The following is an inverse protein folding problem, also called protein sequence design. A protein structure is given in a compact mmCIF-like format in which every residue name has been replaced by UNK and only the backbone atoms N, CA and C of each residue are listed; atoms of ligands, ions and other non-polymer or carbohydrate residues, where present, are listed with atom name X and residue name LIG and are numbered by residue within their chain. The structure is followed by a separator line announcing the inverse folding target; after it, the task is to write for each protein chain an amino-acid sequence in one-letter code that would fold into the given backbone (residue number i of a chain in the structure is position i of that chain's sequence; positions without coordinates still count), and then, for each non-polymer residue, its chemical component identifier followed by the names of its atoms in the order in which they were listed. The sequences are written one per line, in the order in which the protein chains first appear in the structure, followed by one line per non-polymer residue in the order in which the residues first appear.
data_IF_825620367338
#
_entry.id   IF_825620367338
#
_cell.length_a   1.000
_cell.length_b   1.000
_cell.length_c   1.000
_cell.angle_alpha   90.00
_cell.angle_beta   90.00
_cell.angle_gamma   90.00
#
_symmetry.space_group_name_H-M   'P 1'
#
loop_
_entity.id
_entity.type
_entity.pdbx_description
1 polymer ?
#
# COMPACT_ATOMS: atom_id res chain seq x y z
N UNK A 1 24.40 -19.18 29.83
CA UNK A 1 23.09 -19.32 29.61
C UNK A 1 22.29 -17.74 29.63
N UNK A 2 22.70 -16.98 30.61
CA UNK A 2 22.20 -15.19 30.01
C UNK A 2 22.48 -14.82 29.02
N UNK A 3 23.88 -14.88 28.27
CA UNK A 3 24.05 -14.52 27.23
C UNK A 3 23.57 -15.02 25.95
N UNK A 4 23.34 -16.66 25.92
CA UNK A 4 22.78 -16.65 24.65
C UNK A 4 20.74 -16.31 24.52
N UNK A 5 20.54 -16.56 25.90
CA UNK A 5 19.29 -15.48 26.22
C UNK A 5 19.42 -14.42 25.51
N UNK A 6 19.89 -13.32 25.55
CA UNK A 6 19.99 -12.69 25.19
C UNK A 6 20.10 -12.23 23.59
N UNK A 7 20.99 -12.92 22.72
CA UNK A 7 21.23 -13.48 21.53
C UNK A 7 20.13 -14.09 21.06
N UNK A 8 19.16 -14.94 21.61
CA UNK A 8 18.23 -15.40 21.07
C UNK A 8 16.76 -14.22 20.69
N UNK A 9 16.78 -13.47 21.69
CA UNK A 9 15.91 -12.40 21.95
C UNK A 9 16.46 -11.08 21.35
N UNK A 10 17.54 -10.99 20.81
CA UNK A 10 18.16 -9.84 19.58
C UNK A 10 17.56 -10.86 18.32
N UNK A 11 18.17 -11.78 17.81
CA UNK A 11 17.03 -12.29 16.64
C UNK A 11 16.21 -12.62 16.27
N UNK A 12 15.10 -12.87 17.13
CA UNK A 12 13.71 -13.12 17.37
C UNK A 12 12.99 -11.48 17.00
N UNK A 13 13.94 -10.31 18.01
CA UNK A 13 13.41 -9.22 17.52
C UNK A 13 13.49 -8.61 16.64
N UNK A 14 14.38 -8.73 15.41
CA UNK A 14 15.30 -8.62 14.24
C UNK A 14 13.35 -8.80 13.53
N UNK A 15 12.88 -9.93 12.89
CA UNK A 15 11.52 -10.19 12.11
C UNK A 15 10.68 -9.84 12.36
N UNK A 16 10.67 -9.71 13.93
CA UNK A 16 9.55 -9.20 14.21
C UNK A 16 9.29 -7.82 14.56
N UNK A 17 10.41 -6.44 14.66
CA UNK A 17 10.19 -5.46 14.08
C UNK A 17 9.93 -4.96 12.87
N UNK A 18 10.53 -6.02 11.41
CA UNK A 18 10.43 -5.82 10.53
C UNK A 18 8.67 -5.86 10.20
N UNK A 19 8.40 -7.24 10.58
CA UNK A 19 6.28 -7.15 11.03
C UNK A 19 5.40 -6.22 10.88
N UNK A 20 5.99 -5.51 12.47
CA UNK A 20 5.69 -4.32 12.68
C UNK A 20 5.51 -3.17 12.05
N UNK A 21 6.47 -3.02 10.83
CA UNK A 21 6.68 -2.00 9.87
C UNK A 21 5.68 -2.16 9.27
N UNK A 22 5.32 -3.52 8.42
CA UNK A 22 4.37 -4.21 7.16
C UNK A 22 3.37 -3.81 8.70
N UNK A 23 3.10 -4.06 9.32
CA UNK A 23 1.31 -3.68 10.04
C UNK A 23 0.94 -1.90 10.22
N UNK A 24 2.34 -1.63 10.63
CA UNK A 24 2.09 0.15 10.24
C UNK A 24 1.42 0.65 9.13
N UNK A 25 1.98 0.06 7.80
CA UNK A 25 1.42 0.43 6.73
C UNK A 25 0.46 0.15 6.50
N UNK A 26 0.12 -0.89 6.60
CA UNK A 26 -0.96 -2.16 6.23
C UNK A 26 -2.02 -1.12 6.86
N UNK A 27 -2.64 -1.05 7.76
CA UNK A 27 -3.04 -0.49 9.05
C UNK A 27 -3.14 0.94 8.99
N UNK A 28 -2.12 2.01 8.86
CA UNK A 28 -2.07 3.51 8.80
C UNK A 28 -1.94 4.11 7.55
N UNK A 29 -1.22 3.81 6.41
CA UNK A 29 -1.59 3.87 4.98
C UNK A 29 -2.61 3.22 4.41
N UNK A 30 -2.07 1.86 3.72
CA UNK A 30 -2.76 1.16 2.74
C UNK A 30 -4.43 0.79 3.45
N UNK A 31 -4.36 0.83 4.52
CA UNK A 31 -6.21 0.96 4.57
C UNK A 31 -6.69 2.78 4.90
N UNK A 32 -6.14 3.51 4.63
CA UNK A 32 -6.19 4.62 4.88
C UNK A 32 -7.10 5.57 3.73
N UNK A 33 -7.81 5.94 3.15
CA UNK A 33 -8.37 6.81 2.05
C UNK A 33 -7.21 8.12 1.98
N UNK A 34 -6.93 8.97 2.86
CA UNK A 34 -5.75 9.90 2.87
C UNK A 34 -4.53 9.61 2.20
N UNK A 35 -4.02 8.13 2.71
CA UNK A 35 -2.61 8.10 2.00
C UNK A 35 -2.96 7.82 0.24
N UNK A 36 -3.99 7.15 0.18
CA UNK A 36 -3.84 6.99 -2.00
C UNK A 36 -4.20 8.43 -2.16
N UNK A 37 -4.98 9.21 -1.60
CA UNK A 37 -5.22 10.41 -2.02
C UNK A 37 -3.90 11.59 -2.47
N UNK A 38 -3.45 11.53 -1.50
CA UNK A 38 -1.77 12.28 -1.12
C UNK A 38 -1.05 11.61 -2.10
N UNK A 39 -0.83 9.77 -2.20
CA UNK A 39 -0.02 9.37 -2.54
C UNK A 39 0.26 9.98 -4.04
N UNK A 40 -1.49 9.67 -4.84
CA UNK A 40 -1.72 10.02 -6.30
C UNK A 40 -2.08 10.82 -7.12
N UNK A 41 -2.61 11.99 -5.84
CA UNK A 41 -2.27 13.17 -6.26
C UNK A 41 -1.29 13.98 -6.37
N UNK A 42 -0.26 13.29 -5.88
CA UNK A 42 1.23 14.73 -5.91
C UNK A 42 1.98 14.34 -6.93
N UNK A 43 2.28 13.43 -7.53
CA UNK A 43 2.86 12.90 -8.86
C UNK A 43 2.41 13.33 -10.17
N UNK A 44 1.13 13.91 -10.57
CA UNK A 44 0.89 13.80 -11.96
C UNK A 44 0.58 12.62 -12.73
N UNK A 45 -0.03 11.58 -11.58
CA UNK A 45 -0.17 10.47 -11.70
C UNK A 45 -1.06 10.46 -12.35
N UNK A 46 -2.21 11.26 -12.46
CA UNK A 46 -3.43 11.00 -13.35
C UNK A 46 -3.21 11.62 -14.81
N UNK A 47 -2.68 12.63 -14.71
CA UNK A 47 -2.19 13.25 -16.00
C UNK A 47 -1.22 11.81 -16.80
N UNK A 48 -0.15 11.43 -16.00
CA UNK A 48 0.58 10.80 -16.60
C UNK A 48 0.11 8.99 -16.88
N UNK A 49 -1.22 9.08 -16.61
CA UNK A 49 -2.14 7.60 -16.93
C UNK A 49 -3.17 7.99 -17.64
N UNK A 50 -3.18 8.78 -18.10
CA UNK A 50 -4.26 9.33 -19.25
C UNK A 50 -3.63 9.51 -20.18
N UNK A 51 -2.55 9.92 -20.11
CA UNK A 51 -1.28 10.31 -21.32
C UNK A 51 -1.11 8.89 -22.21
N UNK A 52 -0.55 8.15 -21.03
CA UNK A 52 -0.37 6.71 -21.52
C UNK A 52 -1.18 5.75 -21.99
N UNK A 53 -2.37 5.66 -21.42
CA UNK A 53 -3.48 4.93 -21.96
C UNK A 53 -4.14 5.45 -23.06
N UNK A 54 -4.37 7.06 -23.53
CA UNK A 54 -4.77 7.64 -24.80
C UNK A 54 -3.71 7.16 -26.02
N UNK A 55 -2.60 7.17 -25.54
CA UNK A 55 -1.28 7.10 -26.45
C UNK A 55 -1.39 5.67 -26.99
N UNK A 56 -1.79 4.45 -26.32
CA UNK A 56 -2.01 3.11 -25.95
C UNK A 56 -3.44 2.66 -26.91
N UNK A 57 -4.40 3.37 -26.78
CA UNK A 57 -5.80 3.17 -27.44
C UNK A 57 -5.49 4.08 -29.11
N UNK A 58 -4.77 4.85 -29.12
CA UNK A 58 -4.76 5.54 -30.09
C UNK A 58 -4.07 4.69 -31.05
N UNK A 59 -2.92 3.95 -30.78
CA UNK A 59 -1.91 2.93 -31.42
C UNK A 59 -2.38 1.71 -31.88
N UNK A 60 -2.95 1.39 -30.56
CA UNK A 60 -3.86 -0.04 -30.74
C UNK A 60 -4.74 0.17 -32.03
N UNK A 61 -5.38 1.29 -32.60
CA UNK A 61 -6.66 1.84 -33.41
C UNK A 61 -5.73 1.61 -34.50
N UNK A 62 -4.67 2.52 -34.76
CA UNK A 62 -3.74 2.26 -36.44
C UNK A 62 -3.23 0.71 -36.23
N UNK A 63 -2.83 0.06 -35.58
CA UNK A 63 -1.77 -1.47 -35.24
C UNK A 63 -3.45 -2.35 -36.24
N UNK A 64 -4.57 -1.87 -35.58
CA UNK A 64 -5.89 -3.03 -36.15
C UNK A 64 -6.32 -2.36 -37.57
N UNK A 65 -5.57 -1.74 -38.42
CA UNK A 65 -5.78 -1.06 -39.12
C UNK A 65 -7.06 0.24 -40.08
N UNK A 66 -7.42 1.26 -38.57
CA UNK A 66 -7.90 2.09 -38.06
C UNK A 66 -6.96 3.68 -38.08
N UNK A 67 -8.05 4.28 -37.70
CA UNK A 67 -7.36 5.85 -37.41
C UNK A 67 -7.10 6.47 -36.18
N UNK A 68 -6.50 7.10 -35.59
CA UNK A 68 -6.40 7.61 -33.88
C UNK A 68 -7.31 8.34 -33.53
N UNK A 69 -7.79 8.71 -34.62
CA UNK A 69 -9.55 9.50 -34.62
C UNK A 69 -10.77 8.66 -33.97
N UNK A 70 -10.54 7.61 -34.29
CA UNK A 70 -11.30 6.44 -34.26
C UNK A 70 -11.55 5.98 -32.69
N UNK A 71 -10.59 6.30 -31.91
CA UNK A 71 -10.88 6.03 -30.38
C UNK A 71 -10.95 7.54 -29.96
N UNK A 72 -11.40 8.45 -30.29
CA UNK A 72 -11.54 9.94 -29.72
C UNK A 72 -12.49 9.59 -28.85
N UNK A 73 -14.04 9.41 -28.62
CA UNK A 73 -14.80 9.34 -27.89
C UNK A 73 -14.18 8.71 -26.76
N UNK A 74 -13.65 7.65 -26.64
CA UNK A 74 -13.24 7.16 -25.52
C UNK A 74 -11.63 7.34 -24.84
N UNK A 75 -11.01 8.47 -25.67
CA UNK A 75 -9.56 9.51 -25.24
C UNK A 75 -10.31 10.63 -24.49
N UNK A 76 -11.59 10.61 -25.32
CA UNK A 76 -12.11 11.92 -24.11
C UNK A 76 -12.57 11.55 -23.13
N UNK A 77 -13.14 10.29 -22.58
CA UNK A 77 -13.57 10.06 -21.17
C UNK A 77 -12.53 9.84 -20.65
N UNK A 78 -11.07 9.39 -20.68
CA UNK A 78 -9.88 9.07 -20.03
C UNK A 78 -9.51 10.66 -19.84
N UNK A 79 -9.54 11.43 -19.30
CA UNK A 79 -9.16 12.88 -18.89
C UNK A 79 -8.30 12.33 -17.28
N UNK A 80 -7.30 13.24 -16.49
CA UNK A 80 -6.74 13.50 -15.55
C UNK A 80 -7.97 13.55 -14.17
N UNK A 81 -8.87 13.99 -14.58
CA UNK A 81 -10.00 14.30 -13.69
C UNK A 81 -10.87 13.51 -13.39
N UNK A 82 -11.55 13.03 -15.02
CA UNK A 82 -12.17 11.40 -14.56
C UNK A 82 -11.79 10.34 -14.09
N UNK A 83 -10.21 10.42 -14.15
CA UNK A 83 -9.32 9.43 -14.33
C UNK A 83 -9.41 9.58 -11.88
N UNK A 84 -8.94 10.56 -11.76
CA UNK A 84 -9.28 11.35 -10.46
C UNK A 84 -10.00 10.79 -9.67
N UNK A 85 -11.01 11.29 -10.51
CA UNK A 85 -12.75 11.16 -9.16
C UNK A 85 -13.25 9.48 -9.49
N UNK A 86 -12.89 9.03 -10.19
CA UNK A 86 -13.13 7.19 -10.41
C UNK A 86 -11.93 6.34 -9.65
N UNK A 87 -11.12 6.44 -9.44
CA UNK A 87 -9.80 5.94 -8.54
C UNK A 87 -10.21 6.36 -7.10
N UNK A 88 -10.47 7.91 -6.63
CA UNK A 88 -10.66 8.08 -5.56
C UNK A 88 -12.08 7.55 -4.96
N UNK A 89 -13.27 7.46 -5.76
CA UNK A 89 -14.89 7.25 -5.10
C UNK A 89 -14.19 5.57 -4.90
N UNK A 90 -13.36 5.01 -6.20
CA UNK A 90 -13.66 3.29 -6.01
C UNK A 90 -12.45 2.64 -4.60
N UNK A 91 -12.01 4.00 -4.66
CA UNK A 91 -10.48 3.44 -3.63
C UNK A 91 -11.53 3.63 -2.00
N UNK A 92 -11.69 4.69 -2.06
CA UNK A 92 -12.89 4.96 -0.76
C UNK A 92 -14.00 3.91 -0.42
N UNK A 93 -14.18 3.55 -1.66
CA UNK A 93 -15.87 2.44 -1.56
C UNK A 93 -15.07 1.26 -0.93
N UNK A 94 -14.02 0.65 -1.86
CA UNK A 94 -13.31 -0.10 -1.33
C UNK A 94 -12.37 -0.18 -0.19
N UNK A 95 -12.42 0.59 0.37
CA UNK A 95 -11.35 0.61 2.06
C UNK A 95 -12.52 0.71 2.67
N UNK A 96 -13.95 1.22 2.72
CA UNK A 96 -14.78 1.09 3.41
C UNK A 96 -15.55 -0.06 4.14
N UNK A 97 -15.38 -0.83 2.90
CA UNK A 97 -16.03 -2.25 2.68
C UNK A 97 -14.71 -3.23 3.71
N UNK A 98 -13.47 -2.84 2.60
CA UNK A 98 -12.05 -3.86 4.05
C UNK A 98 -11.98 -3.35 4.97
N UNK A 99 -12.53 -2.11 5.42
CA UNK A 99 -12.28 -2.04 7.06
C UNK A 99 -13.61 -2.73 7.57
N UNK A 100 -14.45 -3.08 6.99
CA UNK A 100 -15.81 -3.78 7.95
C UNK A 100 -17.16 -2.67 7.87
N UNK A 101 -16.81 -1.44 7.18
CA UNK A 101 -18.03 -0.37 7.70
C UNK A 101 -18.80 -0.17 6.43
N UNK A 102 -19.08 -0.87 5.61
CA UNK A 102 -19.06 -1.38 4.78
C UNK A 102 -20.54 -2.54 4.70
N UNK A 103 -21.17 -2.87 4.47
CA UNK A 103 -22.07 -4.24 4.10
C UNK A 103 -21.54 -5.28 2.85
N UNK A 104 -20.99 -4.30 1.99
CA UNK A 104 -21.23 -5.03 0.55
C UNK A 104 -20.05 -4.06 -0.27
N UNK A 105 -19.55 -4.55 -1.22
CA UNK A 105 -18.03 -3.48 -2.04
C UNK A 105 -19.31 -2.53 -3.15
N UNK A 106 -19.47 -1.56 -2.68
CA UNK A 106 -19.74 -0.49 -4.14
C UNK A 106 -18.76 -0.11 -4.84
N UNK A 107 -19.57 -0.10 -6.25
CA UNK A 107 -18.52 0.35 -7.35
C UNK A 107 -18.77 1.30 -7.74
N UNK A 108 -18.08 2.43 -8.07
CA UNK A 108 -18.45 3.92 -9.04
C UNK A 108 -18.09 3.69 -10.52
N UNK A 109 -19.06 3.66 -11.32
CA UNK A 109 -19.22 3.45 -12.78
C UNK A 109 -19.72 5.39 -13.21
N UNK A 110 -19.00 5.74 -13.80
CA UNK A 110 -19.11 7.21 -14.37
C UNK A 110 -20.01 7.06 -15.27
N UNK A 111 -21.40 6.83 -15.39
CA UNK A 111 -21.89 6.12 -16.28
C UNK A 111 -22.60 7.89 -16.66
N UNK A 112 -23.15 8.40 -16.47
CA UNK A 112 -23.37 10.22 -16.54
C UNK A 112 -22.20 10.77 -17.05
N UNK A 113 -21.07 10.25 -17.34
CA UNK A 113 -20.23 10.81 -18.16
C UNK A 113 -19.92 9.88 -19.43
N UNK A 114 -20.67 8.93 -19.56
CA UNK A 114 -20.31 8.30 -20.74
C UNK A 114 -21.60 9.12 -21.76
N UNK A 115 -21.14 9.13 -23.48
CA UNK A 115 -21.61 9.40 -24.22
C UNK A 115 -22.89 8.57 -24.66
N UNK A 116 -24.02 9.02 -24.75
CA UNK A 116 -25.24 8.24 -25.28
C UNK A 116 -25.28 7.17 -26.39
N UNK A 117 -24.01 7.35 -27.99
CA UNK A 117 -23.96 6.62 -28.69
C UNK A 117 -23.40 5.02 -27.52
N UNK A 118 -22.88 5.31 -26.92
CA UNK A 118 -21.63 4.60 -26.14
C UNK A 118 -22.64 3.18 -24.96
N UNK A 119 -23.80 4.41 -24.53
CA UNK A 119 -24.53 3.82 -23.32
C UNK A 119 -25.85 3.20 -24.19
N UNK A 120 -25.77 3.15 -25.18
CA UNK A 120 -26.70 2.73 -26.11
C UNK A 120 -26.84 1.08 -26.55
N UNK A 121 -25.54 0.23 -26.08
CA UNK A 121 -24.95 -0.58 -26.73
C UNK A 121 -24.80 -1.60 -25.33
N UNK A 122 -25.69 -1.47 -24.42
CA UNK A 122 -25.49 -2.26 -23.13
C UNK A 122 -25.55 -1.65 -21.50
N UNK A 123 -24.80 -0.20 -21.22
CA UNK A 123 -24.77 -0.09 -20.60
C UNK A 123 -26.14 0.74 -19.44
N UNK A 124 -27.37 0.67 -19.92
CA UNK A 124 -28.73 0.60 -20.23
C UNK A 124 -28.91 0.29 -18.45
N UNK A 125 -28.67 -0.69 -17.79
CA UNK A 125 -28.42 -1.10 -16.36
C UNK A 125 -27.97 -0.82 -15.42
N UNK A 126 -26.56 -0.17 -16.03
CA UNK A 126 -25.67 0.12 -15.00
C UNK A 126 -25.73 1.88 -14.90
N UNK A 127 -25.68 1.52 -13.11
CA UNK A 127 -25.95 2.43 -12.19
C UNK A 127 -24.74 3.34 -11.71
N UNK A 128 -24.49 4.71 -11.67
CA UNK A 128 -23.57 5.45 -10.91
C UNK A 128 -22.62 4.45 -9.94
N UNK A 129 -23.64 3.98 -8.81
CA UNK A 129 -22.96 3.34 -8.21
C UNK A 129 -23.83 2.06 -7.58
N UNK A 130 -23.48 0.97 -7.75
CA UNK A 130 -23.48 -0.45 -7.32
C UNK A 130 -23.23 -1.44 -6.65
N UNK A 131 -23.84 -2.40 -6.17
CA UNK A 131 -23.07 -2.95 -5.62
C UNK A 131 -22.07 -4.20 -6.87
N UNK A 132 -21.32 -4.44 -6.01
CA UNK A 132 -20.24 -5.20 -7.01
C UNK A 132 -20.97 -6.38 -7.97
N UNK A 133 -21.28 -7.32 -6.76
CA UNK A 133 -21.89 -8.53 -6.95
C UNK A 133 -23.29 -8.19 -8.10
N UNK A 134 -23.92 -7.42 -8.05
CA UNK A 134 -25.43 -6.81 -9.07
C UNK A 134 -24.25 -6.56 -10.58
N UNK A 135 -22.75 -5.87 -10.40
CA UNK A 135 -22.12 -5.41 -11.74
C UNK A 135 -21.53 -6.61 -12.46
N UNK A 136 -20.99 -8.03 -11.38
CA UNK A 136 -20.78 -9.05 -12.21
C UNK A 136 -21.77 -9.73 -12.56
N UNK A 137 -22.94 -9.73 -12.18
CA UNK A 137 -24.52 -10.46 -12.61
C UNK A 137 -24.57 -9.49 -14.18
N UNK A 138 -24.54 -8.20 -14.21
CA UNK A 138 -25.04 -7.62 -15.49
C UNK A 138 -23.92 -8.09 -16.49
N UNK A 139 -22.58 -7.96 -16.20
CA UNK A 139 -21.44 -8.57 -16.86
C UNK A 139 -21.26 -10.16 -17.20
N UNK A 140 -21.99 -11.07 -16.86
CA UNK A 140 -22.25 -12.56 -17.07
C UNK A 140 -20.80 -12.76 -16.44
N UNK A 141 -20.17 -11.87 -15.35
CA UNK A 141 -18.88 -12.74 -15.07
C UNK A 141 -18.57 -14.03 -13.97
N UNK A 142 -18.53 -14.63 -14.28
CA UNK A 142 -18.90 -16.26 -13.41
C UNK A 142 -17.23 -16.57 -13.06
N UNK A 143 -17.70 -17.24 -11.59
CA UNK A 143 -16.25 -17.74 -10.47
C UNK A 143 -15.58 -16.61 -9.65
N UNK A 144 -16.37 -15.67 -9.28
CA UNK A 144 -16.19 -15.04 -8.03
C UNK A 144 -16.96 -15.31 -7.07
N UNK A 145 -16.15 -16.03 -6.41
CA UNK A 145 -17.36 -16.65 -5.29
C UNK A 145 -17.71 -15.28 -3.66
N UNK A 146 -19.08 -15.03 -3.45
CA UNK A 146 -19.30 -14.14 -2.39
C UNK A 146 -18.15 -14.15 -1.07
N UNK A 147 -18.11 -15.46 -0.74
CA UNK A 147 -17.02 -15.48 0.62
C UNK A 147 -15.64 -15.26 0.62
N UNK A 148 -15.07 -14.81 -1.00
CA UNK A 148 -13.47 -14.44 -1.18
C UNK A 148 -13.84 -12.72 -0.79
N UNK A 149 -15.05 -12.26 -1.53
CA UNK A 149 -15.34 -11.32 -2.01
C UNK A 149 -15.46 -10.79 0.21
N UNK A 150 -16.09 -11.48 0.80
CA UNK A 150 -16.37 -11.42 1.97
C UNK A 150 -15.03 -11.33 2.75
N UNK A 151 -14.25 -12.11 2.32
CA UNK A 151 -13.01 -12.31 3.52
C UNK A 151 -12.09 -10.49 3.01
N UNK A 152 -12.82 -10.14 1.95
CA UNK A 152 -11.69 -8.13 1.87
C UNK A 152 -11.98 -7.40 3.47
N UNK A 153 -13.48 -7.64 3.53
CA UNK A 153 -13.89 -6.85 4.72
C UNK A 153 -13.52 -7.45 6.03
N UNK A 154 -12.62 -8.32 5.99
CA UNK A 154 -12.58 -8.57 7.50
C UNK A 154 -10.81 -7.63 7.51
N UNK A 155 -10.19 -7.40 6.58
CA UNK A 155 -8.74 -6.75 6.54
C UNK A 155 -8.51 -5.70 7.30
N UNK A 156 -9.90 -4.75 7.83
CA UNK A 156 -9.67 -3.63 8.64
C UNK A 156 -9.31 -4.19 10.10
N UNK A 157 -10.39 -4.68 10.23
CA UNK A 157 -10.47 -5.39 12.04
C UNK A 157 -9.49 -6.41 11.90
N UNK A 158 -8.54 -7.13 11.29
CA UNK A 158 -7.30 -8.25 11.52
C UNK A 158 -6.07 -7.30 11.44
N UNK A 159 -6.62 -6.59 10.80
CA UNK A 159 -5.05 -5.02 10.63
C UNK A 159 -4.75 -4.50 12.04
N UNK A 160 -5.44 -4.75 12.89
CA UNK A 160 -6.02 -3.83 14.02
C UNK A 160 -5.41 -4.76 14.96
N UNK A 161 -5.64 -6.43 14.98
CA UNK A 161 -4.96 -7.12 16.08
C UNK A 161 -3.55 -7.40 15.55
N UNK A 162 -3.67 -7.88 14.48
CA UNK A 162 -1.77 -7.77 13.86
C UNK A 162 -1.75 -6.83 14.36
N UNK A 163 -1.44 -5.65 14.24
CA UNK A 163 -0.92 -4.11 14.79
C UNK A 163 -0.57 -4.24 16.06
N UNK A 164 -1.86 -4.51 17.08
CA UNK A 164 -1.60 -4.61 18.53
C UNK A 164 -0.90 -5.66 18.95
N UNK A 165 -1.36 -6.76 18.26
CA UNK A 165 -0.44 -8.09 18.65
C UNK A 165 0.99 -8.01 18.65
N UNK A 166 1.59 -7.85 17.44
CA UNK A 166 3.26 -7.35 17.10
C UNK A 166 3.92 -6.40 17.92
N UNK A 167 2.80 -5.16 18.17
CA UNK A 167 3.21 -4.09 19.18
C UNK A 167 3.44 -4.80 20.63
N UNK A 168 2.73 -5.20 21.07
CA UNK A 168 2.48 -5.72 22.24
C UNK A 168 3.67 -6.65 22.42
N UNK A 169 4.21 -7.84 21.52
CA UNK A 169 5.15 -8.26 21.18
C UNK A 169 6.42 -7.94 21.53
N UNK A 170 6.84 -7.00 21.13
CA UNK A 170 7.94 -6.28 20.62
C UNK A 170 8.03 -5.77 22.07
N UNK A 171 7.01 -4.98 22.80
CA UNK A 171 7.38 -4.28 23.71
C UNK A 171 7.87 -5.26 24.72
N UNK A 172 7.31 -6.80 24.79
CA UNK A 172 7.57 -8.02 25.68
C UNK A 172 9.08 -8.32 25.56
N UNK A 173 9.42 -7.63 23.67
CA UNK A 173 10.84 -8.72 24.02
C UNK A 173 11.58 -7.81 24.16
N UNK A 174 11.67 -6.19 24.37
CA UNK A 174 12.26 -5.07 24.85
C UNK A 174 12.39 -5.05 26.30
N UNK A 175 11.12 -4.82 26.88
CA UNK A 175 11.17 -6.03 28.25
C UNK A 175 11.81 -6.93 28.94
N UNK A 176 11.77 -8.18 28.11
CA UNK A 176 12.48 -9.07 28.39
C UNK A 176 14.32 -9.03 28.20
N UNK A 177 14.66 -7.86 26.99
CA UNK A 177 15.77 -7.52 26.93
C UNK A 177 16.00 -7.13 28.01
N UNK A 178 15.40 -5.84 28.56
CA UNK A 178 15.64 -4.94 29.90
C UNK A 178 16.03 -5.78 31.01
N UNK A 179 15.09 -6.66 31.20
CA UNK A 179 15.40 -7.28 32.70
C UNK A 179 16.09 -8.37 32.48
N UNK A 180 16.99 -8.16 31.40
CA UNK A 180 18.18 -9.14 31.31
C UNK A 180 19.52 -8.51 32.05
N UNK A 181 19.10 -6.97 31.66
CA UNK A 181 20.48 -6.53 31.74
C UNK A 181 20.67 -6.11 33.53
N UNK A 182 21.72 -6.75 34.15
CA UNK A 182 21.98 -6.47 35.25
C UNK A 182 21.97 -4.88 36.19
N UNK A 183 21.70 -4.24 37.10
CA UNK A 183 21.74 -3.53 37.93
C UNK A 183 23.38 -2.45 37.51
N UNK A 184 23.15 -1.43 37.39
CA UNK A 184 24.10 -0.50 36.86
C UNK A 184 25.26 -0.99 35.53
N UNK A 185 24.88 -1.98 35.02
CA UNK A 185 24.80 -2.61 33.30
C UNK A 185 24.73 -1.70 32.78
N UNK A 186 25.00 -1.13 31.30
CA UNK A 186 24.67 -0.73 30.07
C UNK A 186 23.48 -1.13 29.83
N UNK A 187 22.71 -0.69 28.73
CA UNK A 187 21.47 -1.14 27.98
C UNK A 187 21.63 -1.96 26.59
N UNK A 188 22.88 -2.68 26.62
CA UNK A 188 23.42 -2.67 25.03
C UNK A 188 22.70 -3.55 24.65
N UNK A 189 22.33 -4.80 25.28
CA UNK A 189 21.36 -5.90 24.64
C UNK A 189 20.19 -5.29 23.83
N UNK A 190 19.14 -4.30 24.31
CA UNK A 190 18.40 -3.75 24.02
C UNK A 190 18.52 -2.66 22.67
N UNK A 191 19.61 -2.17 23.21
CA UNK A 191 20.45 -0.80 22.10
C UNK A 191 20.51 -2.06 20.78
N UNK A 192 21.69 -2.88 21.21
CA UNK A 192 21.82 -3.75 19.81
C UNK A 192 20.63 -4.27 19.18
N UNK A 193 19.17 -4.58 19.56
CA UNK A 193 18.31 -5.14 19.29
C UNK A 193 17.79 -4.14 18.26
N UNK A 194 17.39 -2.73 19.09
CA UNK A 194 17.13 -1.77 17.63
C UNK A 194 17.82 -1.39 16.88
N UNK A 195 19.02 -1.01 17.47
CA UNK A 195 20.03 -0.84 16.21
C UNK A 195 20.43 -1.57 14.88
N UNK A 196 20.48 -2.82 14.98
CA UNK A 196 20.47 -4.03 14.02
C UNK A 196 19.36 -3.61 13.17
N UNK A 197 18.16 -3.53 13.91
CA UNK A 197 16.70 -3.81 13.18
C UNK A 197 16.96 -2.32 12.63
N UNK A 198 16.70 -1.71 13.06
CA UNK A 198 17.09 0.22 12.23
C UNK A 198 17.63 -0.16 11.17
N UNK A 199 19.13 -0.80 11.13
CA UNK A 199 19.99 -0.47 10.36
C UNK A 199 19.53 -1.37 9.11
N UNK A 200 18.62 -2.98 9.28
CA UNK A 200 18.15 -3.40 8.57
C UNK A 200 16.88 -2.61 7.60
N UNK A 201 16.53 -2.17 8.38
CA UNK A 201 15.25 -1.40 7.90
C UNK A 201 15.67 -0.52 6.97
N UNK A 202 16.64 0.48 7.13
CA UNK A 202 17.11 1.22 6.14
C UNK A 202 17.77 0.74 4.61
N UNK A 203 18.21 -0.33 5.41
CA UNK A 203 18.75 -1.10 3.88
C UNK A 203 17.76 -2.03 3.43
N UNK A 204 16.82 -2.08 3.77
CA UNK A 204 15.30 -2.75 2.83
C UNK A 204 14.70 -1.42 2.44
N UNK A 205 14.45 -0.50 2.94
CA UNK A 205 13.97 1.03 3.01
C UNK A 205 14.96 1.34 1.21
N UNK A 206 16.46 1.50 1.37
CA UNK A 206 17.48 1.61 0.48
C UNK A 206 17.22 0.65 -0.97
N UNK A 207 16.47 -0.74 -0.86
CA UNK A 207 16.89 -1.38 -1.52
C UNK A 207 15.45 -1.23 -2.48
N UNK A 208 13.98 -0.81 -1.50
CA UNK A 208 12.97 -0.38 -1.98
C UNK A 208 12.79 0.77 -2.76
N UNK A 209 13.38 1.61 -2.16
CA UNK A 209 14.08 3.39 -3.41
C UNK A 209 14.51 2.80 -4.82
N UNK A 210 15.81 1.72 -4.88
CA UNK A 210 15.86 1.54 -6.31
C UNK A 210 15.00 1.00 -7.01
N UNK A 211 14.63 0.23 -6.50
CA UNK A 211 12.93 -0.49 -7.25
C UNK A 211 12.49 0.43 -7.75
N UNK A 212 11.81 1.25 -6.75
CA UNK A 212 11.10 2.06 -7.27
C UNK A 212 11.49 3.21 -8.61
N UNK A 213 12.50 3.42 -8.60
CA UNK A 213 13.50 4.11 -9.14
C UNK A 213 13.34 3.85 -10.70
N UNK A 214 13.80 2.40 -10.62
CA UNK A 214 13.79 1.15 -11.81
C UNK A 214 12.26 1.31 -12.64
N UNK A 215 11.11 0.78 -11.71
CA UNK A 215 10.29 1.05 -11.84
C UNK A 215 9.59 2.50 -12.67
N UNK A 216 10.21 3.27 -12.27
CA UNK A 216 9.35 4.84 -12.47
C UNK A 216 10.49 4.80 -14.02
N UNK A 217 11.16 4.69 -14.19
CA UNK A 217 11.79 4.35 -15.85
C UNK A 217 11.77 3.75 -16.58
N UNK A 218 11.72 2.30 -16.49
CA UNK A 218 11.57 1.17 -17.65
C UNK A 218 10.15 0.84 -17.91
N UNK A 219 9.04 0.96 -16.76
CA UNK A 219 7.74 0.28 -16.99
C UNK A 219 6.47 1.62 -17.79
N UNK A 220 6.59 2.98 -17.18
CA UNK A 220 5.96 4.20 -17.85
C UNK A 220 6.36 4.01 -19.68
N UNK A 221 7.22 3.45 -20.46
CA UNK A 221 7.52 3.90 -21.68
C UNK A 221 6.80 2.50 -22.18
N UNK A 222 6.71 1.04 -21.28
CA UNK A 222 6.48 -0.31 -21.94
C UNK A 222 5.31 -0.18 -23.22
N UNK A 223 5.42 -0.94 -24.28
CA UNK A 223 4.38 -1.39 -25.38
C UNK A 223 3.02 -1.88 -24.81
N UNK A 224 3.23 -2.68 -22.97
CA UNK A 224 2.14 -2.97 -22.48
C UNK A 224 1.30 -2.52 -21.47
N UNK A 225 0.37 -1.67 -22.22
CA UNK A 225 -0.65 -0.68 -21.60
C UNK A 225 -0.39 -1.42 -19.18
N UNK A 226 -0.67 -2.54 -19.28
CA UNK A 226 -0.60 -2.69 -17.97
C UNK A 226 0.73 -2.70 -16.93
N UNK A 227 1.82 -2.57 -17.99
CA UNK A 227 3.05 -2.36 -17.04
C UNK A 227 2.78 -1.10 -17.32
N UNK A 228 2.83 -0.09 -18.08
CA UNK A 228 3.00 1.20 -18.28
C UNK A 228 1.52 1.80 -17.07
N UNK A 229 0.90 1.25 -16.79
CA UNK A 229 0.05 1.65 -15.59
C UNK A 229 1.04 1.28 -14.48
N UNK A 230 1.33 0.26 -14.22
CA UNK A 230 2.06 -0.43 -12.86
C UNK A 230 3.30 0.48 -12.82
N UNK A 231 4.02 1.13 -14.17
CA UNK A 231 4.89 1.94 -13.54
C UNK A 231 4.76 3.37 -13.53
N UNK A 232 3.61 3.92 -13.28
CA UNK A 232 3.02 5.05 -13.07
C UNK A 232 2.17 5.12 -11.44
N UNK A 233 1.32 4.38 -11.40
CA UNK A 233 0.78 3.80 -9.80
C UNK A 233 1.81 3.54 -8.97
N UNK A 234 2.37 2.42 -9.40
CA UNK A 234 3.08 1.89 -8.33
C UNK A 234 4.52 2.60 -7.05
N UNK A 235 5.26 3.14 -8.06
CA UNK A 235 6.36 4.05 -7.71
C UNK A 235 6.31 5.16 -6.42
N UNK A 236 5.12 6.00 -6.87
CA UNK A 236 4.63 6.91 -5.87
C UNK A 236 3.89 6.36 -4.72
N UNK A 237 3.42 5.13 -4.91
CA UNK A 237 2.89 4.56 -3.01
C UNK A 237 3.85 3.60 -2.51
N UNK A 238 5.28 3.54 -3.21
CA UNK A 238 6.77 2.79 -2.69
C UNK A 238 7.10 3.66 -1.98
N UNK A 239 6.95 5.14 -2.66
CA UNK A 239 7.51 6.11 -1.76
C UNK A 239 6.93 6.78 -0.73
N UNK A 240 5.75 6.59 -0.50
CA UNK A 240 4.89 6.84 0.66
C UNK A 240 5.28 5.49 2.08
N UNK A 241 5.14 4.37 1.40
CA UNK A 241 5.69 3.07 2.26
C UNK A 241 6.88 3.37 3.07
N UNK A 242 7.88 3.39 1.66
CA UNK A 242 9.10 3.26 2.27
C UNK A 242 9.83 4.71 3.11
N UNK A 243 8.85 5.88 2.94
CA UNK A 243 9.12 7.49 3.80
C UNK A 243 8.85 7.00 4.97
N UNK A 244 7.84 5.93 5.67
CA UNK A 244 7.50 5.75 6.83
C UNK A 244 8.52 4.16 7.73
N UNK A 245 9.30 3.90 6.85
CA UNK A 245 9.85 2.70 7.36
C UNK A 245 11.03 3.37 7.16
N UNK A 246 11.57 5.20 6.59
CA UNK A 246 13.35 5.37 7.22
C UNK A 246 12.93 6.20 8.72
N UNK A 247 11.58 6.87 8.84
CA UNK A 247 11.41 7.67 10.01
C UNK A 247 11.65 6.52 11.32
N UNK A 248 10.89 5.40 10.98
CA UNK A 248 10.85 4.14 12.38
C UNK A 248 12.02 3.95 12.35
N UNK A 249 12.82 3.46 10.95
CA UNK A 249 14.23 2.68 10.84
C UNK A 249 15.35 3.79 11.59
N UNK A 250 15.09 5.27 11.46
CA UNK A 250 16.36 6.20 11.87
C UNK A 250 15.95 6.27 13.41
N UNK A 251 14.90 6.50 13.60
CA UNK A 251 14.47 6.66 15.26
C UNK A 251 14.88 5.32 16.00
N UNK A 252 14.89 4.41 15.33
CA UNK A 252 15.24 2.84 16.01
C UNK A 252 16.94 2.80 16.22
N UNK A 253 17.61 3.65 14.94
CA UNK A 253 18.70 3.75 14.87
C UNK A 253 19.53 4.49 16.07
N UNK A 254 19.06 5.68 16.00
CA UNK A 254 19.01 6.91 16.88
C UNK A 254 18.72 6.12 18.56
N UNK A 255 17.98 5.39 18.78
CA UNK A 255 17.16 5.28 20.44
C UNK A 255 18.24 3.82 20.53
N UNK A 256 18.57 2.94 19.77
CA UNK A 256 19.48 1.98 19.96
C UNK A 256 21.17 2.37 20.29
N UNK A 257 21.31 3.53 19.59
CA UNK A 257 22.41 3.92 20.11
C UNK A 257 22.85 4.93 21.43
N UNK A 258 21.62 5.18 22.02
CA UNK A 258 21.44 5.98 22.76
C UNK A 258 21.61 5.07 24.52
N UNK A 259 20.64 4.15 23.78
CA UNK A 259 20.68 2.95 25.06
C UNK A 259 22.46 2.64 25.51
N UNK A 260 22.95 2.34 24.34
CA UNK A 260 24.52 1.99 24.70
C UNK A 260 25.32 2.97 26.12
N UNK A 261 24.56 3.94 26.19
CA UNK A 261 25.26 5.07 26.94
C UNK A 261 24.35 5.30 28.39
N UNK A 262 23.49 4.55 28.32
CA UNK A 262 22.15 4.79 29.46
C UNK A 262 22.42 3.23 30.30
N UNK A 263 22.67 3.85 31.49
CA UNK A 263 22.97 2.24 32.63
C UNK A 263 21.18 1.90 33.02
N UNK A 264 21.11 0.79 33.36
CA UNK A 264 20.13 0.32 34.13
C UNK A 264 20.53 0.71 35.79
N UNK A 265 19.33 1.68 36.09
CA UNK A 265 19.32 1.97 37.47
C UNK A 265 20.10 1.27 38.35
N UNK A 266 20.55 1.26 39.92
CA UNK A 266 20.88 0.60 40.70
C UNK A 266 19.58 0.13 41.35
N UNK A 267 19.02 -0.48 42.06
CA UNK A 267 18.41 -0.94 42.88
C UNK A 267 18.73 -0.80 44.23
N UNK A 268 18.09 0.63 44.45
CA UNK A 268 18.56 0.35 46.54
C UNK A 268 18.23 -0.81 46.89
#
# INVERSE_FOLDING_TARGET
MKFLARLILIFLFIPVFIIFLFAVNLRFQLLTPSFWDKTLSSGDTFRALSASINKNLEKQAIDEGGRAGDVEILTNLITPENLEETFNKNINNFLRYANGRANDLIVYVPVNKIPLPLLSTGFDKIKTEMSLTELLKEFNVQGVSPSQIQMVSKLGPVSWIVFAGVTLFLALLLFLLYASVGSGKRLAAPGMALFISGLLALTAAGAGTVLRINMAKDLPVSPVMGDSIIGIVVPPIIQGVLTLWLYFAASAVILGLLLFFVKKPVKK
#
